data_IF_362941119082
#
_entry.id   IF_362941119082
#
_cell.length_a   1.000
_cell.length_b   1.000
_cell.length_c   1.000
_cell.angle_alpha   90.00
_cell.angle_beta   90.00
_cell.angle_gamma   90.00
#
_symmetry.space_group_name_H-M   'P 1'
#
loop_
_entity.id
_entity.type
_entity.pdbx_description
1 polymer ?
#
# COMPACT_ATOMS: atom_id res chain seq x y z
N UNK A 1 -18.75 -19.10 14.84
CA UNK A 1 -18.23 -18.74 13.93
C UNK A 1 -19.22 -18.36 12.92
N UNK A 2 -19.56 -17.27 12.17
CA UNK A 2 -20.67 -16.82 11.29
C UNK A 2 -20.48 -16.75 10.11
N UNK A 3 -20.84 -17.91 9.02
CA UNK A 3 -20.63 -17.63 7.33
C UNK A 3 -21.67 -17.29 7.07
N UNK A 4 -21.22 -16.12 5.49
CA UNK A 4 -22.29 -15.70 4.89
C UNK A 4 -21.88 -16.38 3.44
N UNK A 5 -23.22 -16.40 2.74
CA UNK A 5 -23.16 -17.08 1.41
C UNK A 5 -22.80 -15.42 0.38
N UNK A 6 -22.16 -16.07 -0.68
CA UNK A 6 -21.62 -14.52 -1.73
C UNK A 6 -21.56 -15.46 -2.96
N UNK A 7 -22.37 -14.26 -3.65
CA UNK A 7 -23.23 -14.80 -5.22
C UNK A 7 -22.10 -13.54 -5.60
N UNK A 8 -21.55 -13.70 -7.15
CA UNK A 8 -21.05 -13.26 -7.76
C UNK A 8 -21.46 -13.19 -9.31
N UNK A 9 -21.59 -12.21 -9.89
CA UNK A 9 -22.08 -12.37 -11.20
C UNK A 9 -20.90 -12.48 -12.43
N UNK A 10 -20.71 -13.07 -13.24
CA UNK A 10 -19.45 -13.29 -14.30
C UNK A 10 -19.70 -13.08 -15.37
N UNK A 11 -19.05 -12.28 -16.17
CA UNK A 11 -19.13 -11.77 -18.02
C UNK A 11 -18.42 -13.07 -18.74
N UNK A 12 -18.58 -14.05 -18.96
CA UNK A 12 -17.86 -15.45 -19.60
C UNK A 12 -17.88 -14.49 -21.02
N UNK A 13 -16.50 -14.94 -21.38
CA UNK A 13 -16.52 -14.75 -23.01
C UNK A 13 -16.70 -15.96 -23.99
N UNK A 14 -17.33 -16.11 -25.30
CA UNK A 14 -17.76 -16.97 -25.54
C UNK A 14 -17.17 -18.43 -26.40
N UNK A 15 -15.75 -17.70 -25.89
CA UNK A 15 -14.88 -18.92 -26.02
C UNK A 15 -13.97 -20.23 -24.85
N UNK A 16 -14.93 -19.44 -23.58
CA UNK A 16 -14.09 -20.09 -22.52
C UNK A 16 -15.74 -20.76 -21.95
N UNK A 17 -15.42 -22.20 -21.97
CA UNK A 17 -16.88 -23.27 -21.23
C UNK A 17 -16.80 -23.31 -20.06
N UNK A 18 -17.27 -22.67 -18.78
CA UNK A 18 -17.48 -23.15 -17.01
C UNK A 18 -18.55 -24.79 -17.23
N UNK A 19 -17.62 -25.19 -16.17
CA UNK A 19 -18.44 -26.71 -15.88
C UNK A 19 -18.71 -26.09 -14.68
N UNK A 20 -19.71 -26.94 -14.16
CA UNK A 20 -19.96 -27.25 -12.24
C UNK A 20 -18.93 -28.13 -12.09
N UNK A 21 -18.14 -27.46 -10.78
CA UNK A 21 -17.23 -28.59 -9.62
C UNK A 21 -15.63 -28.03 -10.36
N UNK A 22 -15.89 -26.77 -10.70
CA UNK A 22 -14.56 -26.14 -10.98
C UNK A 22 -14.23 -25.02 -9.60
N UNK A 23 -12.92 -25.02 -9.51
CA UNK A 23 -12.45 -23.79 -8.19
C UNK A 23 -12.12 -23.24 -8.74
N UNK A 24 -12.05 -21.65 -8.29
CA UNK A 24 -12.04 -20.69 -8.36
C UNK A 24 -11.63 -19.71 -7.25
N UNK A 25 -10.27 -19.03 -7.18
CA UNK A 25 -9.87 -18.20 -6.28
C UNK A 25 -10.45 -16.57 -6.52
N UNK A 26 -11.42 -16.10 -5.41
CA UNK A 26 -11.72 -14.81 -5.69
C UNK A 26 -10.83 -13.75 -4.41
N UNK A 27 -10.59 -12.37 -4.98
CA UNK A 27 -10.45 -11.66 -4.38
C UNK A 27 -11.19 -10.69 -4.14
N UNK A 28 -11.15 -9.89 -3.03
CA UNK A 28 -12.48 -9.01 -3.03
C UNK A 28 -11.62 -7.71 -2.12
N UNK A 29 -11.45 -6.90 -3.18
CA UNK A 29 -11.19 -5.33 -2.70
C UNK A 29 -12.15 -4.50 -2.22
N UNK A 30 -11.92 -4.67 -1.54
CA UNK A 30 -12.55 -3.35 -0.29
C UNK A 30 -12.46 -1.75 -0.39
N UNK A 31 -11.06 -1.82 -0.81
CA UNK A 31 -10.66 0.06 -1.03
C UNK A 31 -9.99 0.20 -1.66
N UNK A 32 -9.68 0.66 -2.49
CA UNK A 32 -8.49 0.98 -3.84
C UNK A 32 -8.11 1.91 -4.12
N UNK A 33 -6.86 2.47 -3.97
CA UNK A 33 -6.38 3.98 -4.35
C UNK A 33 -5.47 3.86 -5.17
N UNK A 34 -5.58 4.78 -6.55
CA UNK A 34 -5.16 4.84 -7.55
C UNK A 34 -4.40 6.06 -7.11
N UNK A 35 -2.88 6.42 -8.24
CA UNK A 35 -2.45 7.45 -8.35
C UNK A 35 -1.52 8.06 -6.77
N UNK A 36 -1.13 7.34 -6.27
CA UNK A 36 -0.95 8.32 -4.75
C UNK A 36 0.47 7.58 -4.38
N UNK A 37 0.96 8.46 -3.77
CA UNK A 37 2.62 8.54 -2.89
C UNK A 37 2.37 6.84 -1.81
N UNK A 38 3.43 5.78 -2.24
CA UNK A 38 3.74 5.17 -1.57
C UNK A 38 4.72 4.76 -1.18
N UNK A 39 5.39 4.15 0.16
CA UNK A 39 6.32 3.76 0.05
C UNK A 39 6.67 2.67 1.21
N UNK A 40 7.58 1.58 1.71
CA UNK A 40 7.62 0.60 1.76
C UNK A 40 7.41 0.95 3.57
N UNK A 41 5.99 -0.30 3.97
CA UNK A 41 6.14 0.09 5.38
C UNK A 41 7.14 0.09 6.73
N UNK A 42 7.93 -0.92 6.05
CA UNK A 42 9.04 -0.39 6.46
C UNK A 42 10.09 0.64 6.86
N UNK A 43 9.83 1.51 6.24
CA UNK A 43 10.50 2.73 5.90
C UNK A 43 9.51 3.66 7.10
N UNK A 44 8.48 3.30 7.72
CA UNK A 44 7.56 4.20 8.58
C UNK A 44 7.74 3.68 9.62
N UNK A 45 8.00 4.95 11.15
CA UNK A 45 7.99 4.39 12.55
C UNK A 45 7.06 4.98 13.04
N UNK A 46 6.54 3.63 13.95
CA UNK A 46 4.84 4.20 14.63
C UNK A 46 5.40 5.03 16.23
N UNK A 47 5.49 6.08 16.57
CA UNK A 47 5.38 6.29 17.95
C UNK A 47 3.98 6.84 18.58
N UNK A 48 3.78 6.27 19.58
CA UNK A 48 2.27 6.35 19.86
C UNK A 48 1.40 6.21 18.60
N UNK A 49 0.34 7.72 18.61
CA UNK A 49 -0.96 7.80 17.79
C UNK A 49 0.04 8.51 16.44
N UNK A 50 1.43 8.84 16.19
CA UNK A 50 2.28 9.48 15.18
C UNK A 50 2.71 8.25 13.72
N UNK A 51 2.71 8.44 13.12
CA UNK A 51 3.70 7.87 12.18
C UNK A 51 4.73 8.67 11.58
N UNK A 52 5.84 8.32 11.31
CA UNK A 52 6.96 9.33 11.10
C UNK A 52 7.81 8.27 10.15
N UNK A 53 8.75 9.35 9.01
CA UNK A 53 9.47 8.78 8.38
C UNK A 53 11.63 9.56 8.34
N UNK A 54 12.01 8.83 8.43
CA UNK A 54 13.32 9.50 8.34
C UNK A 54 14.41 9.77 6.85
N UNK A 55 13.99 11.30 6.64
CA UNK A 55 14.30 11.80 5.43
C UNK A 55 15.85 12.11 5.65
N UNK A 56 16.39 11.61 4.60
CA UNK A 56 17.76 11.76 4.63
C UNK A 56 18.30 13.18 4.23
N UNK A 57 18.75 14.23 4.74
CA UNK A 57 19.12 15.86 4.80
C UNK A 57 20.43 15.75 4.15
N UNK A 58 21.38 15.05 4.49
CA UNK A 58 22.63 14.73 4.16
C UNK A 58 23.28 13.66 3.80
N UNK A 59 24.12 13.40 2.51
CA UNK A 59 24.96 11.95 2.62
C UNK A 59 25.87 12.19 3.12
N UNK A 60 26.91 13.00 3.53
CA UNK A 60 27.89 12.82 4.56
C UNK A 60 27.93 14.57 5.17
N UNK A 61 28.09 14.54 6.46
CA UNK A 61 28.05 13.31 7.11
C UNK A 61 26.54 12.75 7.20
N UNK A 62 26.47 11.14 7.07
CA UNK A 62 25.18 10.17 7.36
C UNK A 62 23.87 11.26 8.28
N UNK A 63 23.19 12.27 7.87
CA UNK A 63 21.57 12.99 8.56
C UNK A 63 20.71 12.06 8.09
N UNK A 64 19.51 12.11 9.05
CA UNK A 64 18.20 11.64 8.92
C UNK A 64 17.78 13.14 9.60
N UNK A 65 16.39 13.45 9.07
CA UNK A 65 15.60 13.95 9.76
C UNK A 65 14.31 13.46 10.01
N UNK A 66 13.87 12.87 11.12
CA UNK A 66 12.32 12.98 11.41
C UNK A 66 11.82 13.67 11.09
N UNK A 67 10.26 13.21 10.31
CA UNK A 67 9.27 13.92 9.56
C UNK A 67 7.73 13.03 9.75
N UNK A 68 7.24 13.90 10.30
CA UNK A 68 6.08 13.62 10.57
C UNK A 68 4.83 13.42 9.20
N UNK A 69 4.23 12.17 9.38
CA UNK A 69 3.61 12.08 8.18
C UNK A 69 2.09 11.49 8.20
N UNK A 70 1.27 11.90 7.36
CA UNK A 70 -0.04 11.34 7.46
C UNK A 70 -0.20 10.00 6.33
N UNK A 71 -0.59 8.83 6.90
CA UNK A 71 -0.33 7.70 6.40
C UNK A 71 -1.90 7.48 5.97
N UNK A 72 -2.47 6.25 4.87
CA UNK A 72 -3.80 6.19 4.60
C UNK A 72 -3.62 4.70 4.48
N UNK A 73 -3.79 4.13 3.26
CA UNK A 73 -4.42 2.66 3.26
C UNK A 73 -2.99 1.51 3.19
N UNK A 74 -2.56 0.64 3.74
CA UNK A 74 -1.75 -0.36 3.75
C UNK A 74 -2.15 -1.53 3.23
N UNK A 75 -1.44 -2.07 2.50
CA UNK A 75 -1.46 -3.34 1.73
C UNK A 75 -0.63 -4.43 2.71
N UNK A 76 -0.23 -3.93 3.87
CA UNK A 76 1.33 -4.56 4.49
C UNK A 76 2.24 -4.64 4.24
N UNK A 77 2.78 -4.12 3.21
CA UNK A 77 4.49 -4.48 1.98
C UNK A 77 4.28 -3.05 2.16
N UNK A 78 2.94 -2.05 1.30
CA UNK A 78 3.29 -0.49 1.13
C UNK A 78 2.22 0.24 1.32
N UNK A 79 2.34 1.27 2.12
CA UNK A 79 1.62 2.49 2.33
C UNK A 79 1.71 3.29 1.70
N UNK A 80 0.53 3.81 1.97
CA UNK A 80 -0.07 5.12 1.21
C UNK A 80 0.17 6.34 2.20
N UNK A 81 0.87 7.74 1.58
CA UNK A 81 1.52 9.02 2.22
C UNK A 81 0.40 9.59 1.66
N UNK A 82 -0.59 10.44 2.24
CA UNK A 82 -1.24 11.53 2.42
C UNK A 82 -0.67 12.61 2.32
N UNK A 83 0.10 12.95 3.44
CA UNK A 83 1.08 13.77 3.66
C UNK A 83 2.26 13.85 4.46
N UNK A 84 3.03 14.65 3.89
CA UNK A 84 4.14 15.32 5.05
C UNK A 84 5.19 14.38 4.23
N UNK A 85 5.38 14.15 2.48
CA UNK A 85 6.53 13.48 1.50
C UNK A 85 6.66 14.15 0.51
N UNK A 86 6.89 14.57 -0.28
CA UNK A 86 7.40 14.84 -1.84
C UNK A 86 7.77 13.82 -2.70
N UNK A 87 7.21 13.69 -3.66
CA UNK A 87 8.18 12.97 -5.10
C UNK A 87 9.71 13.40 -4.98
N UNK A 88 10.52 12.18 -5.23
CA UNK A 88 11.82 11.74 -4.86
C UNK A 88 12.11 12.32 -3.67
N UNK A 89 11.66 12.54 -2.74
CA UNK A 89 12.30 12.57 -0.94
C UNK A 89 12.93 11.38 -1.10
N UNK A 90 14.08 10.89 -0.12
CA UNK A 90 15.05 10.22 0.17
C UNK A 90 14.58 9.98 0.96
N UNK A 91 14.16 8.61 2.02
CA UNK A 91 13.88 8.01 2.80
C UNK A 91 14.98 6.78 3.24
N UNK A 92 15.38 6.92 4.73
CA UNK A 92 16.04 5.35 5.32
C UNK A 92 15.33 4.36 4.83
N UNK A 93 15.84 3.77 3.93
CA UNK A 93 15.43 1.92 3.71
C UNK A 93 15.41 1.67 2.48
N UNK A 94 14.68 2.86 1.56
CA UNK A 94 14.48 3.01 -0.38
C UNK A 94 14.21 4.31 -0.80
N UNK A 95 14.26 4.62 -1.86
CA UNK A 95 14.03 5.78 -2.56
C UNK A 95 11.81 5.51 -2.57
N UNK A 96 11.65 6.69 -2.61
CA UNK A 96 10.07 6.64 -2.63
C UNK A 96 10.03 6.12 -4.18
N UNK A 97 9.38 5.66 -4.51
CA UNK A 97 8.75 5.22 -5.47
C UNK A 97 7.16 5.66 -5.99
N UNK A 98 6.77 6.40 -7.24
CA UNK A 98 5.01 6.33 -7.39
C UNK A 98 4.61 5.37 -8.35
N UNK A 99 3.74 4.22 -7.65
CA UNK A 99 2.85 3.40 -8.72
C UNK A 99 1.65 3.97 -9.29
#
# INVERSE_FOLDING_TARGET
AILFEMKAAMNIPSNIFVRAGYSANAEIILDKREDVLTIPETCVSFSNDSAFVHLVTSLEPQEFKRTPVKIGLSDGIKIEVVEGLKLNDKIRGNEIIAN
#
